data_IF_887856339172
#
_entry.id   IF_887856339172
#
_cell.length_a   1.000
_cell.length_b   1.000
_cell.length_c   1.000
_cell.angle_alpha   90.00
_cell.angle_beta   90.00
_cell.angle_gamma   90.00
#
_symmetry.space_group_name_H-M   'P 1'
#
loop_
_entity.id
_entity.type
_entity.pdbx_description
1 polymer ?
#
# COMPACT_ATOMS: atom_id res chain seq x y z
N UNK A 1 72.42 18.21 -5.94
CA UNK A 1 71.72 19.42 -5.77
C UNK A 1 70.38 18.99 -5.72
N UNK A 2 69.64 19.22 -5.37
CA UNK A 2 67.97 20.08 -5.16
C UNK A 2 66.46 19.40 -5.78
N UNK A 3 65.81 19.14 -4.76
CA UNK A 3 64.52 20.08 -5.06
C UNK A 3 64.06 18.69 -5.59
N UNK A 4 62.63 18.58 -4.89
CA UNK A 4 61.73 18.65 -3.90
C UNK A 4 60.38 19.46 -4.68
N UNK A 5 59.19 18.95 -5.29
CA UNK A 5 57.91 19.29 -5.24
C UNK A 5 56.85 18.49 -5.27
N UNK A 6 55.67 19.16 -4.66
CA UNK A 6 54.75 18.72 -4.14
C UNK A 6 53.30 18.22 -5.27
N UNK A 7 52.36 17.46 -4.78
CA UNK A 7 50.96 17.52 -4.72
C UNK A 7 50.09 17.39 -6.02
N UNK A 8 49.25 16.44 -6.54
CA UNK A 8 47.88 16.96 -6.45
C UNK A 8 47.32 15.71 -6.19
N UNK A 9 45.93 16.15 -5.27
CA UNK A 9 44.87 15.09 -4.78
C UNK A 9 43.88 15.32 -5.90
N UNK A 10 43.96 14.29 -7.13
CA UNK A 10 42.54 14.14 -7.80
C UNK A 10 41.51 13.75 -7.30
N UNK A 11 40.28 14.74 -7.46
CA UNK A 11 39.15 13.64 -6.58
C UNK A 11 38.10 14.19 -8.30
N UNK A 12 38.09 12.88 -8.24
CA UNK A 12 37.39 11.97 -9.85
C UNK A 12 35.85 10.83 -8.96
N UNK A 13 34.98 11.40 -8.27
CA UNK A 13 33.80 10.41 -7.75
C UNK A 13 32.56 11.08 -7.90
N UNK A 14 32.41 11.83 -9.05
CA UNK A 14 31.22 13.09 -9.32
C UNK A 14 30.49 12.26 -10.46
N UNK A 15 31.06 11.30 -11.15
CA UNK A 15 30.66 10.97 -12.27
C UNK A 15 29.19 9.78 -12.37
N UNK A 16 29.92 8.89 -11.17
CA UNK A 16 29.31 7.13 -10.54
C UNK A 16 28.19 7.68 -10.18
N UNK A 17 27.78 8.66 -9.02
CA UNK A 17 26.70 8.74 -8.50
C UNK A 17 25.84 9.19 -8.77
N UNK A 18 25.80 10.45 -9.85
CA UNK A 18 24.88 11.39 -10.29
C UNK A 18 24.32 10.03 -11.69
N UNK A 19 25.12 9.50 -12.05
CA UNK A 19 24.48 8.98 -13.11
C UNK A 19 23.42 7.54 -12.59
N UNK A 20 24.22 6.74 -11.56
CA UNK A 20 23.33 5.70 -10.22
C UNK A 20 22.11 6.48 -9.96
N UNK A 21 22.42 7.50 -9.40
CA UNK A 21 21.31 8.21 -8.46
C UNK A 21 20.06 8.44 -10.03
N UNK A 22 20.38 9.07 -11.41
CA UNK A 22 19.56 9.40 -12.53
C UNK A 22 18.97 7.92 -12.82
N UNK A 23 19.52 6.70 -12.57
CA UNK A 23 18.65 5.26 -13.28
C UNK A 23 17.92 5.03 -11.73
N UNK A 24 17.71 5.21 -10.54
CA UNK A 24 16.94 5.07 -9.75
C UNK A 24 15.71 5.45 -9.56
N UNK A 25 15.66 6.84 -9.75
CA UNK A 25 14.76 8.19 -9.75
C UNK A 25 14.28 7.89 -11.40
N UNK A 26 14.69 7.12 -12.87
CA UNK A 26 14.08 6.81 -13.10
C UNK A 26 13.25 5.68 -13.08
N UNK A 27 13.47 4.71 -12.35
CA UNK A 27 12.52 3.72 -11.73
C UNK A 27 11.76 3.81 -10.79
N UNK A 28 12.20 5.01 -10.25
CA UNK A 28 10.87 5.45 -9.53
C UNK A 28 9.50 5.66 -9.81
N UNK A 29 10.50 7.00 -10.90
CA UNK A 29 9.40 7.36 -11.62
C UNK A 29 8.39 6.92 -12.87
N UNK A 30 9.13 5.98 -13.44
CA UNK A 30 8.33 4.67 -13.92
C UNK A 30 7.55 3.94 -13.17
N UNK A 31 7.82 3.65 -12.09
CA UNK A 31 7.35 2.43 -10.71
C UNK A 31 5.98 3.73 -10.72
N UNK A 32 6.24 5.11 -10.68
CA UNK A 32 4.87 5.96 -10.55
C UNK A 32 4.01 6.18 -11.21
N UNK A 33 4.30 6.16 -12.53
CA UNK A 33 3.18 5.99 -13.32
C UNK A 33 2.33 4.61 -13.36
N UNK A 34 3.12 3.56 -13.24
CA UNK A 34 2.55 2.29 -13.18
C UNK A 34 1.85 2.13 -12.33
N UNK A 35 2.23 2.19 -10.46
CA UNK A 35 1.50 2.69 -9.89
C UNK A 35 0.03 3.24 -9.53
N UNK A 36 0.31 4.25 -10.57
CA UNK A 36 -1.59 5.43 -10.60
C UNK A 36 -2.79 4.43 -10.58
N UNK A 37 -2.73 3.05 -10.56
CA UNK A 37 -3.63 1.99 -10.26
C UNK A 37 -3.71 1.04 -9.44
N UNK A 38 -2.58 0.73 -8.99
CA UNK A 38 -1.92 -0.43 -7.76
C UNK A 38 -2.16 -0.19 -6.47
N UNK A 39 -2.83 -0.51 -5.86
CA UNK A 39 -2.81 -0.49 -3.99
C UNK A 39 -1.39 -1.78 -3.62
N UNK A 40 -0.26 -0.61 -2.61
CA UNK A 40 0.76 -1.49 -2.33
C UNK A 40 0.99 -1.70 -0.75
N UNK A 41 1.34 -2.54 -0.60
CA UNK A 41 1.78 -3.09 0.87
C UNK A 41 3.28 -3.45 0.85
N UNK A 42 3.94 -2.82 1.72
CA UNK A 42 5.44 -3.41 2.47
C UNK A 42 5.14 -4.39 3.46
N UNK A 43 5.53 -5.88 3.49
CA UNK A 43 5.49 -6.74 4.49
C UNK A 43 6.43 -7.18 4.75
N UNK A 44 6.89 -6.95 6.25
CA UNK A 44 8.28 -7.53 7.05
C UNK A 44 8.64 -9.16 6.85
N UNK A 45 8.36 -9.85 5.47
CA UNK A 45 8.47 -11.06 5.40
C UNK A 45 9.19 -11.25 4.24
N UNK A 46 10.36 -12.40 3.56
CA UNK A 46 10.85 -12.77 2.56
C UNK A 46 9.57 -13.48 1.66
N UNK A 47 9.74 -13.18 0.29
CA UNK A 47 8.69 -13.49 -0.63
C UNK A 47 8.11 -15.06 -0.73
N UNK A 48 8.60 -16.28 -0.28
CA UNK A 48 8.41 -17.16 -0.03
C UNK A 48 7.37 -17.96 1.05
N UNK A 49 7.87 -16.59 2.17
CA UNK A 49 6.92 -16.59 3.38
C UNK A 49 5.54 -15.65 3.51
N UNK A 50 5.45 -14.95 2.48
CA UNK A 50 4.40 -13.86 1.88
C UNK A 50 2.75 -14.72 1.24
N UNK A 51 3.74 -15.28 -0.08
CA UNK A 51 3.22 -16.41 -1.22
C UNK A 51 3.78 -17.79 -0.87
N UNK A 52 3.56 -18.46 0.06
CA UNK A 52 3.89 -19.98 0.07
C UNK A 52 3.47 -20.51 -1.11
N UNK A 53 4.22 -20.77 -2.13
CA UNK A 53 3.76 -22.03 -3.02
C UNK A 53 2.67 -21.13 -4.40
N UNK A 54 2.67 -19.14 -4.07
CA UNK A 54 1.95 -18.72 -4.84
C UNK A 54 0.18 -18.27 -4.43
N UNK A 55 0.24 -18.90 -3.09
CA UNK A 55 -0.80 -18.81 -2.56
C UNK A 55 -0.89 -17.18 -1.80
N UNK A 56 -2.12 -16.60 -2.40
CA UNK A 56 -2.24 -15.06 -1.21
C UNK A 56 -2.83 -15.46 0.27
N UNK A 57 -2.69 -14.71 0.82
CA UNK A 57 -3.13 -14.54 2.14
C UNK A 57 -4.59 -14.23 2.20
N UNK A 58 -5.25 -14.46 3.09
CA UNK A 58 -6.97 -15.26 2.96
C UNK A 58 -7.58 -13.51 2.92
N UNK A 59 -7.17 -12.74 3.11
CA UNK A 59 -8.17 -11.23 3.07
C UNK A 59 -7.90 -10.88 1.38
N UNK A 60 -6.92 -11.16 0.94
CA UNK A 60 -6.95 -10.89 -0.98
C UNK A 60 -7.25 -12.29 -1.78
N UNK A 61 -6.98 -13.55 -1.25
CA UNK A 61 -8.00 -14.50 -1.65
C UNK A 61 -9.46 -14.44 -1.34
N UNK A 62 -9.90 -13.92 -0.53
CA UNK A 62 -11.45 -13.31 -0.63
C UNK A 62 -11.89 -12.55 -1.69
N UNK A 63 -11.05 -11.54 -2.41
CA UNK A 63 -11.41 -11.48 -3.43
C UNK A 63 -10.95 -12.11 -5.05
N UNK A 64 -10.40 -12.82 -4.75
CA UNK A 64 -10.07 -14.03 -6.34
C UNK A 64 -9.49 -13.60 -7.17
N UNK A 65 -9.98 -13.99 -8.23
CA UNK A 65 -10.19 -13.48 -9.47
C UNK A 65 -10.77 -11.90 -10.37
N UNK A 66 -11.17 -11.52 -9.26
CA UNK A 66 -11.58 -10.12 -9.68
C UNK A 66 -10.17 -9.13 -9.89
N UNK A 67 -9.07 -9.77 -9.13
CA UNK A 67 -8.01 -8.48 -8.85
C UNK A 67 -6.86 -9.47 -9.27
N UNK A 68 -5.91 -8.70 -9.93
CA UNK A 68 -4.82 -8.86 -10.33
C UNK A 68 -3.84 -8.48 -9.06
N UNK A 69 -2.82 -9.66 -9.08
CA UNK A 69 -2.30 -9.61 -7.63
C UNK A 69 -0.13 -9.72 -7.78
N UNK A 70 0.62 -8.92 -7.80
CA UNK A 70 1.75 -8.38 -7.72
C UNK A 70 2.79 -9.01 -6.47
N UNK A 71 3.44 -9.97 -6.39
CA UNK A 71 4.23 -10.19 -5.30
C UNK A 71 5.83 -9.90 -5.65
N UNK A 72 6.98 -8.70 -4.86
CA UNK A 72 7.96 -8.78 -5.38
C UNK A 72 9.08 -7.97 -4.13
N UNK A 73 10.14 -8.00 -4.28
CA UNK A 73 11.15 -7.72 -3.51
C UNK A 73 10.82 -6.33 -2.99
N UNK A 74 10.72 -5.80 -1.58
CA UNK A 74 10.68 -4.54 -1.24
C UNK A 74 11.92 -3.78 -1.73
N UNK A 75 11.88 -2.35 -2.16
CA UNK A 75 12.89 -1.53 -2.19
C UNK A 75 14.03 -1.69 -1.11
N UNK A 76 15.27 -1.19 -0.80
CA UNK A 76 15.76 -1.35 0.34
C UNK A 76 15.48 -2.23 1.03
N UNK A 77 15.74 -3.86 1.02
CA UNK A 77 15.46 -4.92 1.70
C UNK A 77 14.51 -4.75 2.79
N UNK A 78 13.45 -3.69 2.46
CA UNK A 78 12.15 -3.63 3.52
C UNK A 78 11.35 -5.37 3.48
N UNK A 79 11.70 -6.47 2.98
CA UNK A 79 11.03 -7.26 3.06
C UNK A 79 10.27 -7.16 1.63
N UNK A 80 9.13 -7.38 1.21
CA UNK A 80 8.20 -7.86 0.45
C UNK A 80 7.04 -7.07 -0.09
N UNK A 81 7.30 -6.22 -1.07
CA UNK A 81 5.59 -5.93 -1.69
C UNK A 81 5.06 -6.63 -2.21
N UNK A 82 3.57 -6.27 -1.66
CA UNK A 82 2.06 -6.90 -2.32
C UNK A 82 1.26 -5.60 -2.73
N UNK A 83 1.11 -5.80 -4.19
CA UNK A 83 0.32 -4.56 -4.90
C UNK A 83 -0.78 -5.70 -5.78
N UNK A 84 -1.71 -5.08 -5.38
CA UNK A 84 -2.80 -5.62 -5.88
C UNK A 84 -3.66 -4.48 -6.69
N UNK A 85 -4.35 -4.77 -7.48
CA UNK A 85 -5.89 -3.78 -7.99
C UNK A 85 -6.85 -4.68 -9.02
N UNK A 86 -8.05 -4.15 -8.87
CA UNK A 86 -8.61 -5.07 -9.86
C UNK A 86 -8.63 -5.33 -11.79
N UNK A 87 -9.06 -6.08 -11.93
CA UNK A 87 -8.75 -6.65 -13.25
C UNK A 87 -9.75 -5.71 -14.14
N UNK A 88 -10.98 -5.51 -14.06
CA UNK A 88 -11.76 -4.33 -15.22
C UNK A 88 -11.66 -3.18 -14.06
N UNK A 89 -11.46 -2.01 -14.74
CA UNK A 89 -11.11 -0.58 -13.73
C UNK A 89 -12.78 -0.23 -13.86
N UNK A 90 -13.84 -0.73 -14.34
CA UNK A 90 -14.79 -0.55 -14.48
C UNK A 90 -15.26 -1.00 -12.65
N UNK A 91 -14.73 -2.06 -11.95
CA UNK A 91 -14.92 -2.26 -10.72
C UNK A 91 -14.54 -1.21 -9.76
N UNK A 92 -13.63 -0.86 -10.24
CA UNK A 92 -12.52 -0.03 -9.56
C UNK A 92 -13.25 1.39 -9.29
N UNK A 93 -13.83 1.62 -10.89
CA UNK A 93 -14.69 3.16 -10.61
C UNK A 93 -16.29 3.02 -10.19
N UNK A 94 -16.51 1.86 -9.43
CA UNK A 94 -17.78 1.89 -9.41
C UNK A 94 -18.40 2.99 -7.98
N UNK A 95 -19.16 3.94 -8.55
CA UNK A 95 -19.65 5.49 -8.46
C UNK A 95 -19.53 5.90 -6.93
N UNK A 96 -20.43 6.88 -6.78
CA UNK A 96 -21.00 7.45 -5.26
C UNK A 96 -22.00 6.81 -4.90
N UNK A 97 -22.87 5.67 -5.83
CA UNK A 97 -24.10 4.77 -5.54
C UNK A 97 -23.08 3.23 -4.23
N UNK A 98 -21.49 3.00 -4.84
CA UNK A 98 -21.54 1.50 -3.97
C UNK A 98 -20.83 2.19 -2.40
N UNK A 99 -20.69 4.18 -2.77
CA UNK A 99 -20.48 4.18 -0.82
C UNK A 99 -21.39 4.17 -0.26
N UNK A 100 -22.70 4.51 -0.42
CA UNK A 100 -23.83 4.77 -0.01
C UNK A 100 -24.21 2.97 0.61
N UNK A 101 -24.04 2.40 -0.41
CA UNK A 101 -24.70 0.55 -0.04
C UNK A 101 -23.90 0.00 0.48
N UNK A 102 -22.46 0.69 1.02
CA UNK A 102 -21.00 -0.10 1.43
C UNK A 102 -19.82 0.19 1.38
N UNK A 103 -18.75 -0.63 1.44
CA UNK A 103 -17.88 -0.06 1.07
C UNK A 103 -17.08 -0.11 0.28
N UNK A 104 -16.23 0.83 -0.84
CA UNK A 104 -16.05 0.95 -2.27
C UNK A 104 -15.42 -0.17 -2.67
N UNK A 105 -15.42 -0.07 -4.05
CA UNK A 105 -14.46 -1.27 -4.02
C UNK A 105 -12.50 -1.04 -4.20
N UNK A 106 -12.45 0.01 -4.01
CA UNK A 106 -11.05 0.64 -3.59
C UNK A 106 -11.19 0.76 -2.19
N UNK A 107 -11.92 1.04 -1.42
CA UNK A 107 -11.71 0.66 0.04
C UNK A 107 -11.95 -0.46 0.26
N UNK A 108 -12.13 -1.88 -0.11
CA UNK A 108 -12.52 -2.73 0.22
C UNK A 108 -11.00 -3.72 0.04
N UNK A 109 -10.34 -3.02 -1.44
CA UNK A 109 -9.06 -3.74 -1.56
C UNK A 109 -7.73 -3.28 -0.43
N UNK A 110 -8.06 -2.04 0.17
CA UNK A 110 -7.22 -1.50 1.19
C UNK A 110 -7.39 -2.40 2.45
N UNK A 111 -8.63 -2.16 2.93
CA UNK A 111 -8.99 -2.88 3.74
C UNK A 111 -8.15 -4.69 3.92
N UNK A 112 -8.82 -5.23 2.62
CA UNK A 112 -7.76 -6.54 1.87
C UNK A 112 -6.17 -6.60 2.33
N UNK A 113 -5.31 -5.19 1.78
CA UNK A 113 -4.34 -5.06 1.32
C UNK A 113 -3.67 -5.05 3.07
N UNK A 114 -4.33 -4.30 4.01
CA UNK A 114 -4.01 -4.00 5.17
C UNK A 114 -4.29 -5.33 6.22
N UNK A 115 -5.57 -5.77 6.24
CA UNK A 115 -5.87 -7.09 6.77
C UNK A 115 -4.44 -8.30 6.64
N UNK A 116 -4.21 -8.32 5.17
CA UNK A 116 -3.43 -9.51 4.81
C UNK A 116 -2.11 -8.72 5.51
N UNK A 117 -1.81 -7.46 5.38
CA UNK A 117 -0.46 -7.42 6.04
C UNK A 117 -0.22 -7.36 7.47
N UNK A 118 -1.14 -7.67 8.12
CA UNK A 118 -1.45 -7.38 10.04
C UNK A 118 -1.37 -9.00 9.68
N UNK A 119 -2.08 -9.80 9.59
CA UNK A 119 -1.96 -11.62 9.80
C UNK A 119 -0.34 -12.20 9.12
N UNK A 120 -0.10 -11.90 8.11
CA UNK A 120 1.52 -11.77 7.86
C UNK A 120 2.46 -11.32 8.85
N UNK A 121 2.35 -10.11 9.52
CA UNK A 121 2.97 -10.08 10.18
C UNK A 121 3.06 -10.17 11.78
N UNK A 122 1.41 -10.07 12.31
CA UNK A 122 1.56 -10.48 13.72
C UNK A 122 0.72 -11.88 13.78
N UNK A 123 -0.04 -11.74 13.46
CA UNK A 123 -0.68 -13.20 13.05
C UNK A 123 -1.95 -13.28 13.44
N UNK A 124 -2.48 -11.72 13.86
CA UNK A 124 -4.07 -11.23 14.02
C UNK A 124 -3.82 -9.95 13.19
N UNK A 125 -5.77 -9.91 12.89
CA UNK A 125 -6.30 -9.09 12.35
C UNK A 125 -6.69 -7.85 13.75
N UNK A 126 -6.89 -7.12 13.80
CA UNK A 126 -6.92 -5.63 14.56
C UNK A 126 -8.64 -5.33 14.12
N UNK A 127 -9.43 -5.41 14.53
CA UNK A 127 -10.63 -5.27 14.68
C UNK A 127 -11.35 -4.41 15.81
N UNK A 128 -11.81 -3.39 15.46
CA UNK A 128 -12.14 -2.09 16.31
C UNK A 128 -13.48 -2.43 16.71
N UNK A 129 -14.01 -3.25 17.72
CA UNK A 129 -15.15 -3.50 18.13
C UNK A 129 -15.78 -1.61 18.50
N UNK A 130 -17.12 -1.36 18.02
CA UNK A 130 -17.42 -0.19 18.20
C UNK A 130 -18.71 -0.43 19.39
N UNK A 131 -18.32 0.05 20.72
CA UNK A 131 -19.08 0.47 21.44
C UNK A 131 -19.29 1.92 21.42
N UNK A 132 -20.36 2.05 20.94
CA UNK A 132 -20.47 3.88 21.46
C UNK A 132 -21.63 3.90 21.94
N UNK A 133 -20.47 4.40 23.40
CA UNK A 133 -21.22 4.49 24.83
C UNK A 133 -22.14 5.62 24.53
N UNK A 134 -23.20 5.30 24.37
CA UNK A 134 -24.37 6.20 24.13
C UNK A 134 -25.76 5.88 23.38
N UNK A 135 -26.50 5.92 23.42
CA UNK A 135 -27.32 5.94 22.26
C UNK A 135 -27.57 7.54 22.07
N UNK A 136 -27.63 7.92 20.93
CA UNK A 136 -27.45 9.32 20.58
C UNK A 136 -29.20 9.18 20.26
N UNK A 137 -29.55 10.62 20.20
CA UNK A 137 -31.07 11.06 20.46
C UNK A 137 -31.22 11.01 19.13
N UNK A 138 -32.35 10.92 18.76
CA UNK A 138 -32.93 10.16 17.51
C UNK A 138 -33.59 11.62 17.07
N UNK A 139 -32.33 12.53 16.53
CA UNK A 139 -33.01 13.86 16.13
C UNK A 139 -32.53 13.26 14.28
N UNK A 140 -33.46 13.94 13.48
CA UNK A 140 -33.02 14.33 11.96
C UNK A 140 -31.53 14.15 11.70
N UNK A 141 -30.88 15.60 12.46
CA UNK A 141 -29.47 15.37 12.24
C UNK A 141 -28.82 14.53 13.50
N UNK A 142 -29.10 13.52 14.12
CA UNK A 142 -28.49 12.63 15.16
C UNK A 142 -28.10 11.15 14.08
N UNK A 143 -29.38 11.20 13.23
CA UNK A 143 -29.34 10.08 12.38
C UNK A 143 -28.40 10.72 11.10
N UNK A 144 -28.21 11.95 10.53
CA UNK A 144 -27.57 12.08 9.79
C UNK A 144 -26.12 11.77 9.87
N UNK A 145 -25.49 12.22 11.51
CA UNK A 145 -23.97 12.14 11.83
C UNK A 145 -24.06 10.54 12.20
N UNK A 146 -25.01 9.89 12.67
CA UNK A 146 -24.71 8.98 12.77
C UNK A 146 -23.97 8.08 11.53
N UNK A 147 -24.71 8.07 10.47
CA UNK A 147 -24.10 7.67 8.63
C UNK A 147 -23.22 8.20 8.37
N UNK A 148 -22.61 9.42 8.59
CA UNK A 148 -21.22 10.02 8.20
C UNK A 148 -20.38 9.57 8.85
N UNK A 149 -20.62 9.42 10.40
CA UNK A 149 -19.24 8.94 11.54
C UNK A 149 -19.84 6.81 11.00
N UNK A 150 -20.47 6.53 10.47
CA UNK A 150 -19.99 5.14 9.66
C UNK A 150 -19.26 5.31 8.64
N UNK A 151 -19.75 6.13 7.40
CA UNK A 151 -18.94 6.03 5.95
C UNK A 151 -17.18 6.80 6.94
N UNK A 152 -16.93 7.41 7.39
CA UNK A 152 -15.41 8.06 8.04
C UNK A 152 -14.81 7.26 8.61
N UNK A 153 -15.57 5.74 9.43
CA UNK A 153 -14.59 4.92 9.51
C UNK A 153 -13.91 3.99 8.88
N UNK A 154 -14.70 4.16 8.02
CA UNK A 154 -14.02 3.05 6.59
C UNK A 154 -13.05 3.36 6.10
N UNK A 155 -12.51 5.08 6.31
CA UNK A 155 -11.52 5.76 5.33
C UNK A 155 -10.56 5.39 5.24
N UNK A 156 -9.75 5.92 6.84
CA UNK A 156 -8.88 5.44 7.68
C UNK A 156 -7.77 5.66 6.78
N UNK A 157 -7.57 7.15 6.69
CA UNK A 157 -6.74 7.87 5.28
C UNK A 157 -5.85 8.23 6.47
N UNK A 158 -4.54 7.74 6.28
CA UNK A 158 -3.34 8.65 7.50
C UNK A 158 -3.12 9.86 6.55
#
# INVERSE_FOLDING_TARGET
MRLGTSVVVGALGVGAGALVRRLWARGSAQAETSRERWLVVTVLLPEDEVAPAGRLPEPLAELGDRIEVEVRPAPGDKGTEIAARYRDPKEEHAGLASRVEGESPRQQLRSALRRSKQLLEVGEVLRVSPAPHGERSATPGGALLEKVTEVGRKEGRL
#
